data_IF_644657332733
#
_entry.id   IF_644657332733
#
_cell.length_a   1.000
_cell.length_b   1.000
_cell.length_c   1.000
_cell.angle_alpha   90.00
_cell.angle_beta   90.00
_cell.angle_gamma   90.00
#
_symmetry.space_group_name_H-M   'P 1'
#
loop_
_entity.id
_entity.type
_entity.pdbx_description
1 polymer ?
#
# COMPACT_ATOMS: atom_id res chain seq x y z
N UNK A 1 -22.29 -11.08 0.32
CA UNK A 1 -22.39 -10.34 1.75
C UNK A 1 -20.79 -10.61 2.32
N UNK A 2 -20.76 -9.90 3.05
CA UNK A 2 -18.92 -9.90 3.97
C UNK A 2 -19.31 -10.68 5.09
N UNK A 3 -18.24 -11.68 4.96
CA UNK A 3 -18.03 -12.50 6.36
C UNK A 3 -17.19 -12.38 7.16
N UNK A 4 -16.94 -13.26 8.11
CA UNK A 4 -16.15 -13.00 9.46
C UNK A 4 -14.89 -13.36 9.49
N UNK A 5 -13.75 -12.35 9.12
CA UNK A 5 -12.21 -13.03 8.95
C UNK A 5 -11.44 -12.94 9.95
N UNK A 6 -11.44 -12.14 10.68
CA UNK A 6 -10.84 -11.90 12.19
C UNK A 6 -11.46 -11.57 13.39
N UNK A 7 -10.51 -12.28 14.62
CA UNK A 7 -11.59 -12.34 16.38
C UNK A 7 -10.30 -11.49 16.91
N UNK A 8 -10.88 -10.99 17.84
CA UNK A 8 -10.42 -10.16 19.02
C UNK A 8 -10.68 -10.87 20.09
N UNK A 9 -9.60 -11.60 21.06
CA UNK A 9 -10.03 -12.38 21.81
C UNK A 9 -9.18 -11.68 23.40
N UNK A 10 -10.27 -11.52 24.55
CA UNK A 10 -9.16 -10.81 25.60
C UNK A 10 -10.62 -12.19 26.72
N UNK A 11 -9.21 -11.99 27.46
CA UNK A 11 -9.66 -13.11 28.44
C UNK A 11 -10.39 -14.20 28.30
N UNK A 12 -10.18 -14.79 26.88
CA UNK A 12 -10.89 -16.19 26.32
C UNK A 12 -12.36 -15.98 26.22
N UNK A 13 -12.92 -14.27 25.97
CA UNK A 13 -13.55 -13.88 25.35
C UNK A 13 -13.73 -13.33 23.69
N UNK A 14 -14.50 -13.85 23.28
CA UNK A 14 -14.37 -13.06 21.74
C UNK A 14 -15.07 -11.54 21.73
N UNK A 15 -14.62 -10.95 22.35
CA UNK A 15 -14.76 -9.07 22.15
C UNK A 15 -15.37 -8.50 21.00
N UNK A 16 -14.57 -8.41 20.03
CA UNK A 16 -14.79 -8.22 18.86
C UNK A 16 -14.52 -8.89 17.19
N UNK A 17 -15.21 -8.88 16.26
CA UNK A 17 -15.05 -9.30 15.11
C UNK A 17 -15.30 -8.45 14.24
N UNK A 18 -14.01 -8.59 12.92
CA UNK A 18 -13.74 -7.83 11.92
C UNK A 18 -14.40 -8.84 10.55
N UNK A 19 -14.89 -7.71 10.05
CA UNK A 19 -15.33 -8.72 8.53
C UNK A 19 -14.94 -8.04 7.37
N UNK A 20 -15.39 -8.75 6.51
CA UNK A 20 -14.77 -8.12 5.09
C UNK A 20 -14.71 -9.39 3.87
N UNK A 21 -14.28 -8.83 2.82
CA UNK A 21 -13.84 -9.98 1.71
C UNK A 21 -12.11 -10.06 1.07
N UNK A 22 -12.33 -11.49 0.64
CA UNK A 22 -10.83 -11.83 0.62
C UNK A 22 -10.79 -12.36 -0.86
N UNK A 23 -10.06 -12.61 -1.38
CA UNK A 23 -9.70 -13.03 -2.35
C UNK A 23 -8.12 -14.19 -2.45
N UNK A 24 -7.62 -15.06 -2.73
CA UNK A 24 -6.62 -16.11 -2.96
C UNK A 24 -6.65 -16.64 -4.57
N UNK A 25 -5.54 -16.37 -5.18
CA UNK A 25 -5.47 -16.31 -6.84
C UNK A 25 -4.27 -17.74 -6.31
N UNK A 26 -5.09 -18.56 -7.28
CA UNK A 26 -3.18 -19.49 -7.68
C UNK A 26 -2.59 -18.72 -8.80
N UNK A 27 -1.42 -19.65 -9.21
CA UNK A 27 -0.99 -19.21 -9.85
C UNK A 27 -1.13 -18.94 -11.35
N UNK A 28 -2.25 -19.75 -11.89
CA UNK A 28 -2.98 -19.41 -12.76
C UNK A 28 -3.41 -18.13 -13.12
N UNK A 29 -3.73 -17.37 -11.99
CA UNK A 29 -4.84 -16.62 -11.80
C UNK A 29 -6.12 -16.56 -11.62
N UNK A 30 -6.21 -17.60 -11.02
CA UNK A 30 -8.29 -18.23 -10.71
C UNK A 30 -8.16 -18.48 -9.27
N UNK A 31 -8.98 -17.99 -8.95
CA UNK A 31 -9.57 -17.81 -7.64
C UNK A 31 -9.21 -19.53 -7.23
N UNK A 32 -8.82 -19.58 -6.07
CA UNK A 32 -8.40 -20.83 -5.12
C UNK A 32 -9.42 -20.12 -3.75
N UNK A 33 -9.43 -19.49 -3.33
CA UNK A 33 -10.14 -18.56 -2.07
C UNK A 33 -11.03 -17.40 -2.77
N UNK A 34 -12.41 -17.72 -2.24
CA UNK A 34 -13.09 -16.55 -2.78
C UNK A 34 -14.22 -16.11 -1.35
N UNK A 35 -13.89 -15.05 -0.59
CA UNK A 35 -14.98 -15.29 0.89
C UNK A 35 -15.75 -13.55 0.67
N UNK A 36 -16.71 -13.65 0.93
CA UNK A 36 -17.38 -12.13 0.54
C UNK A 36 -17.61 -11.53 -0.58
N UNK A 37 -18.17 -10.67 -0.91
CA UNK A 37 -17.73 -10.07 -2.16
C UNK A 37 -16.56 -9.22 -2.65
N UNK A 38 -16.21 -10.61 -3.86
CA UNK A 38 -15.03 -10.15 -4.49
C UNK A 38 -14.72 -9.00 -5.68
N UNK A 39 -16.17 -9.57 -6.47
CA UNK A 39 -15.73 -8.61 -7.97
C UNK A 39 -16.61 -7.23 -7.38
N UNK A 40 -16.75 -6.95 -6.71
CA UNK A 40 -17.76 -5.67 -5.70
C UNK A 40 -16.28 -4.66 -6.31
N UNK A 41 -16.08 -3.24 -6.52
CA UNK A 41 -15.53 -2.33 -6.67
C UNK A 41 -15.11 -1.94 -5.57
N UNK A 42 -14.10 -1.99 -4.78
CA UNK A 42 -13.42 -0.82 -3.65
C UNK A 42 -12.45 0.22 -4.58
N UNK A 43 -12.75 1.46 -3.19
CA UNK A 43 -11.15 2.22 -3.35
C UNK A 43 -10.16 1.38 -2.70
N UNK A 44 -9.12 1.15 -4.17
CA UNK A 44 -7.73 0.26 -3.23
C UNK A 44 -6.84 1.14 -2.69
N UNK A 45 -7.17 2.54 -2.40
CA UNK A 45 -6.22 3.30 -1.46
C UNK A 45 -4.79 3.07 -2.02
N UNK A 46 -3.77 3.15 -1.35
CA UNK A 46 -2.18 3.25 -1.38
C UNK A 46 -1.81 1.50 -2.33
N UNK A 47 -2.88 0.79 -2.18
CA UNK A 47 -2.65 -0.61 -2.90
C UNK A 47 -2.52 -0.14 -4.07
N UNK A 48 -3.29 0.82 -4.67
CA UNK A 48 -2.68 1.40 -6.21
C UNK A 48 -1.52 2.02 -6.85
N UNK A 49 -1.29 2.59 -5.51
CA UNK A 49 0.10 3.51 -5.74
C UNK A 49 1.37 2.81 -6.91
N UNK A 50 1.50 1.03 -7.03
CA UNK A 50 2.84 0.78 -7.85
C UNK A 50 2.17 1.13 -9.23
N UNK A 51 0.65 0.76 -9.84
CA UNK A 51 -0.16 1.44 -10.86
C UNK A 51 0.23 2.42 -11.42
N UNK A 52 0.10 3.44 -10.58
CA UNK A 52 0.60 4.71 -10.30
C UNK A 52 1.89 5.04 -10.69
N UNK A 53 2.89 4.46 -10.17
CA UNK A 53 4.77 4.15 -10.20
C UNK A 53 4.76 3.82 -12.06
N UNK A 54 4.57 2.52 -11.90
CA UNK A 54 4.40 2.00 -13.67
C UNK A 54 3.30 3.31 -14.54
N UNK A 55 2.66 3.67 -14.47
CA UNK A 55 1.97 4.92 -15.30
C UNK A 55 3.42 5.95 -15.36
N UNK A 56 3.95 6.47 -14.40
CA UNK A 56 5.26 7.57 -13.97
C UNK A 56 6.25 6.80 -14.99
N UNK A 57 6.57 5.59 -14.63
CA UNK A 57 7.78 4.90 -15.96
C UNK A 57 7.46 4.69 -17.24
N UNK A 58 5.98 4.95 -17.79
CA UNK A 58 5.72 4.89 -18.66
C UNK A 58 5.86 5.78 -19.54
N UNK A 59 5.48 7.47 -18.65
CA UNK A 59 5.58 8.60 -19.35
C UNK A 59 7.25 9.12 -19.00
N UNK A 60 7.97 8.28 -19.24
CA UNK A 60 9.41 8.70 -19.31
C UNK A 60 10.29 9.03 -17.77
N UNK A 61 9.63 9.03 -16.71
CA UNK A 61 9.96 8.88 -15.36
C UNK A 61 11.01 7.76 -15.13
N UNK A 62 12.23 8.11 -14.74
CA UNK A 62 13.54 7.55 -15.10
C UNK A 62 13.98 7.77 -13.12
N UNK A 63 13.66 6.86 -12.18
CA UNK A 63 14.08 6.75 -11.30
C UNK A 63 15.87 6.58 -10.97
N UNK A 64 16.82 7.53 -10.21
CA UNK A 64 18.36 7.26 -10.02
C UNK A 64 17.94 6.23 -9.44
N UNK A 65 17.78 5.50 -8.45
CA UNK A 65 18.11 4.16 -8.23
C UNK A 65 16.39 3.58 -7.31
N UNK A 66 16.34 2.01 -6.87
CA UNK A 66 15.37 1.30 -6.80
C UNK A 66 14.80 1.86 -5.49
N UNK A 67 15.56 2.71 -4.42
CA UNK A 67 14.77 3.70 -3.47
C UNK A 67 14.13 4.58 -3.74
N UNK A 68 14.21 5.36 -5.22
CA UNK A 68 13.41 6.37 -5.77
C UNK A 68 11.84 6.21 -6.08
N UNK A 69 12.71 4.79 -6.81
CA UNK A 69 11.46 3.87 -7.64
C UNK A 69 10.74 3.74 -6.51
N UNK A 70 10.76 3.18 -5.24
CA UNK A 70 10.66 3.07 -4.27
C UNK A 70 9.37 3.86 -3.49
N UNK A 71 10.41 5.05 -2.90
CA UNK A 71 9.45 6.10 -2.63
C UNK A 71 8.21 6.90 -3.18
N UNK A 72 8.40 6.64 -4.40
CA UNK A 72 7.27 6.79 -5.66
C UNK A 72 5.92 5.87 -5.59
N UNK A 73 6.11 5.06 -4.76
CA UNK A 73 4.94 3.86 -4.54
C UNK A 73 4.78 4.00 -3.02
N UNK A 74 5.72 4.65 -2.12
CA UNK A 74 5.60 4.36 -0.95
C UNK A 74 4.20 4.67 -0.14
N UNK A 75 3.97 4.48 1.22
CA UNK A 75 3.06 5.45 2.83
C UNK A 75 4.01 5.01 3.56
N UNK A 76 4.95 6.46 2.93
CA UNK A 76 6.33 6.53 4.05
C UNK A 76 5.64 6.68 5.31
N UNK A 77 6.30 6.77 6.37
CA UNK A 77 5.91 7.19 7.74
C UNK A 77 6.62 8.76 7.94
N UNK A 78 7.33 8.99 7.27
CA UNK A 78 7.73 10.31 7.25
C UNK A 78 9.14 11.02 8.27
N UNK A 79 9.77 9.03 8.72
CA UNK A 79 11.18 8.73 9.09
C UNK A 79 12.38 9.98 8.24
N UNK A 80 13.40 10.32 8.79
CA UNK A 80 14.46 11.53 8.12
C UNK A 80 15.03 10.84 6.64
N UNK A 81 14.86 9.76 6.82
CA UNK A 81 15.42 9.02 5.51
C UNK A 81 14.53 9.19 4.14
N UNK A 82 13.38 8.87 4.66
CA UNK A 82 11.80 9.23 3.69
C UNK A 82 11.49 10.32 2.83
N UNK A 83 12.40 11.56 4.00
CA UNK A 83 12.45 12.81 3.95
C UNK A 83 13.28 12.86 3.00
N UNK A 84 14.53 12.72 3.05
CA UNK A 84 15.62 12.50 2.25
C UNK A 84 15.73 12.19 0.99
N UNK A 85 14.72 11.07 0.49
CA UNK A 85 14.34 10.45 -0.59
C UNK A 85 13.77 11.36 -1.11
N UNK A 86 12.56 11.81 -1.23
CA UNK A 86 11.47 12.56 -1.32
C UNK A 86 12.47 14.18 -1.59
N UNK A 87 13.01 14.54 -0.90
CA UNK A 87 13.87 16.02 -1.03
C UNK A 87 15.02 15.76 -2.44
N UNK A 88 15.71 14.85 -2.48
CA UNK A 88 16.55 14.00 -3.67
C UNK A 88 15.67 14.50 -4.64
N UNK A 89 14.06 13.63 -4.55
CA UNK A 89 13.88 13.46 -5.78
C UNK A 89 13.14 15.33 -6.33
N UNK A 90 12.74 16.18 -5.81
CA UNK A 90 12.10 17.22 -5.73
C UNK A 90 13.73 17.90 -6.03
N UNK A 91 14.38 18.34 -5.84
CA UNK A 91 15.60 18.94 -5.72
C UNK A 91 15.79 18.49 -7.77
N UNK A 92 16.16 17.04 -7.85
CA UNK A 92 16.86 16.78 -9.06
C UNK A 92 15.94 17.03 -10.55
N UNK A 93 14.71 17.88 -9.92
CA UNK A 93 13.74 18.28 -10.77
C UNK A 93 13.31 19.69 -10.74
N UNK A 94 14.01 20.51 -10.20
CA UNK A 94 14.22 21.62 -9.19
C UNK A 94 12.56 21.95 -8.91
N UNK A 95 12.45 21.14 -7.84
CA UNK A 95 11.06 21.41 -7.15
C UNK A 95 11.29 22.11 -5.46
N UNK A 96 10.16 22.38 -5.34
CA UNK A 96 10.65 22.53 -3.42
C UNK A 96 9.09 21.94 -2.71
N UNK A 97 9.16 21.41 -1.90
CA UNK A 97 7.75 21.55 -1.13
C UNK A 97 6.71 21.75 -1.40
N UNK A 98 6.72 23.20 -1.41
CA UNK A 98 5.38 24.15 -1.62
C UNK A 98 4.94 23.66 -2.80
N UNK A 99 5.31 23.36 -4.06
CA UNK A 99 4.58 22.50 -5.10
C UNK A 99 3.59 21.28 -4.98
N UNK A 100 4.36 20.66 -3.87
CA UNK A 100 3.55 19.20 -3.54
C UNK A 100 2.26 19.99 -3.14
N UNK A 101 0.69 19.21 -3.85
CA UNK A 101 -0.62 19.37 -3.55
C UNK A 101 -1.16 18.73 -2.63
N UNK A 102 -0.54 17.33 -2.25
CA UNK A 102 -0.98 16.91 -1.22
C UNK A 102 -1.05 17.48 0.68
N UNK A 103 -1.70 17.31 1.16
CA UNK A 103 -2.42 18.04 1.98
C UNK A 103 -0.85 17.78 3.34
N UNK A 104 -0.92 19.06 3.75
CA UNK A 104 0.42 19.17 4.66
C UNK A 104 0.07 18.38 5.98
N UNK A 105 0.95 17.17 6.72
CA UNK A 105 0.60 16.51 7.64
C UNK A 105 1.83 15.96 8.83
N UNK A 106 1.54 15.71 9.74
CA UNK A 106 2.71 14.99 10.67
C UNK A 106 3.15 13.72 10.19
N UNK A 107 4.75 13.45 10.22
CA UNK A 107 5.04 11.71 10.22
C UNK A 107 4.23 10.90 11.15
N UNK A 108 3.86 9.54 9.99
CA UNK A 108 3.73 8.68 11.36
C UNK A 108 4.28 7.92 12.40
N UNK A 109 5.40 8.08 11.89
CA UNK A 109 6.43 7.36 12.97
C UNK A 109 6.71 8.17 14.02
N UNK A 110 6.56 7.72 15.14
CA UNK A 110 5.87 8.30 16.47
C UNK A 110 7.41 8.99 17.06
N UNK A 111 8.54 8.65 16.47
CA UNK A 111 9.81 9.78 16.91
C UNK A 111 9.75 10.86 16.33
N UNK A 112 10.21 10.51 14.74
CA UNK A 112 9.56 11.81 13.81
C UNK A 112 8.39 12.87 14.43
N UNK A 113 7.62 12.19 14.37
CA UNK A 113 6.24 12.97 14.85
C UNK A 113 6.49 14.08 16.05
N UNK A 114 6.91 12.82 17.51
CA UNK A 114 7.79 13.75 18.40
C UNK A 114 8.41 15.27 18.17
N UNK A 115 9.82 15.00 17.56
CA UNK A 115 10.41 15.67 16.48
C UNK A 115 10.00 16.77 16.21
N UNK A 116 8.85 16.76 15.03
CA UNK A 116 8.52 17.38 14.18
C UNK A 116 7.66 18.59 15.50
N UNK A 117 7.08 17.86 16.64
CA UNK A 117 6.00 18.99 17.13
C UNK A 117 6.95 19.29 18.43
N UNK A 118 8.21 18.91 18.21
CA UNK A 118 8.86 19.64 19.67
C UNK A 118 9.48 20.61 19.20
N UNK A 119 9.22 21.68 17.93
CA UNK A 119 9.69 22.51 17.20
C UNK A 119 9.09 23.64 17.87
N UNK A 120 9.64 24.85 17.46
CA UNK A 120 8.86 26.15 18.81
C UNK A 120 7.45 26.96 17.86
N UNK A 121 6.88 26.03 16.41
CA UNK A 121 5.52 26.97 16.08
C UNK A 121 5.04 25.39 15.31
N UNK A 122 4.10 25.16 16.63
CA UNK A 122 3.18 24.15 16.28
C UNK A 122 2.24 24.79 14.60
N UNK A 123 2.20 25.58 14.32
CA UNK A 123 1.72 25.79 12.68
C UNK A 123 2.27 25.58 11.86
N UNK A 124 3.43 25.37 11.95
CA UNK A 124 4.71 24.95 11.05
C UNK A 124 4.63 23.71 10.88
N UNK A 125 4.70 22.48 12.16
CA UNK A 125 4.78 21.36 12.65
C UNK A 125 4.19 20.39 11.04
N UNK A 126 3.19 20.79 10.75
CA UNK A 126 2.64 20.07 9.33
C UNK A 126 3.01 20.48 8.44
N UNK A 127 3.58 19.55 7.51
CA UNK A 127 4.49 19.81 6.19
C UNK A 127 4.13 18.93 4.89
N UNK A 128 4.33 19.05 3.64
CA UNK A 128 3.89 18.48 2.48
C UNK A 128 4.58 17.48 2.20
N UNK A 129 5.92 17.44 3.08
CA UNK A 129 6.54 16.67 2.70
C UNK A 129 6.75 15.14 3.53
N UNK A 130 5.80 15.61 4.77
CA UNK A 130 5.54 14.63 6.20
C UNK A 130 4.64 13.52 5.44
N UNK A 131 3.48 14.33 4.25
CA UNK A 131 2.29 13.30 3.79
C UNK A 131 2.82 12.12 3.38
N UNK A 132 2.38 10.44 3.92
CA UNK A 132 2.87 9.38 3.49
C UNK A 132 2.88 9.38 1.52
N UNK A 133 2.35 10.39 1.03
CA UNK A 133 2.33 10.09 -0.60
C UNK A 133 2.79 11.07 -1.10
N UNK A 134 4.07 12.19 -0.04
CA UNK A 134 4.45 12.74 -0.59
C UNK A 134 5.86 12.47 -1.43
N UNK A 135 6.80 11.28 -1.77
CA UNK A 135 7.27 10.98 -3.12
C UNK A 135 6.72 10.40 -3.94
N UNK A 136 5.58 9.85 -4.33
CA UNK A 136 4.48 9.82 -4.94
C UNK A 136 4.30 11.36 -5.83
N UNK A 137 3.92 12.05 -5.06
CA UNK A 137 3.78 13.25 -5.71
C UNK A 137 4.80 14.26 -6.56
N UNK A 138 6.21 14.20 -5.34
CA UNK A 138 7.54 14.35 -6.09
C UNK A 138 7.45 13.50 -7.48
N UNK A 139 7.20 12.56 -7.47
CA UNK A 139 7.73 11.68 -8.96
C UNK A 139 6.21 12.17 -10.09
N UNK A 140 5.23 12.50 -9.71
CA UNK A 140 4.57 13.04 -10.48
C UNK A 140 4.43 14.22 -10.99
N UNK A 141 5.37 15.12 -10.13
CA UNK A 141 5.46 16.36 -10.59
C UNK A 141 6.91 16.19 -11.52
N UNK A 142 7.69 15.25 -11.08
CA UNK A 142 9.07 15.43 -12.52
C UNK A 142 8.38 14.47 -13.58
N UNK A 143 7.36 13.88 -13.36
CA UNK A 143 6.58 13.21 -14.76
C UNK A 143 6.01 14.39 -15.35
N UNK A 144 5.43 15.29 -14.84
CA UNK A 144 5.09 16.30 -15.68
C UNK A 144 5.99 17.05 -16.19
N UNK A 145 6.92 17.63 -15.07
CA UNK A 145 8.05 18.33 -16.28
C UNK A 145 8.72 17.61 -17.14
N UNK A 146 8.72 16.36 -16.84
CA UNK A 146 9.17 15.57 -18.39
C UNK A 146 8.28 15.56 -19.90
N UNK A 147 7.22 15.60 -19.55
CA UNK A 147 6.21 15.56 -20.26
C UNK A 147 5.42 17.23 -21.08
N UNK A 148 6.39 18.23 -20.23
CA UNK A 148 5.71 19.77 -20.53
C UNK A 148 4.21 19.71 -20.21
N UNK A 149 3.98 18.92 -19.35
CA UNK A 149 2.54 19.27 -18.36
C UNK A 149 2.24 20.03 -17.56
N UNK A 150 1.18 21.24 -17.08
CA UNK A 150 1.22 21.57 -15.46
C UNK A 150 1.85 20.73 -14.70
N UNK A 151 2.72 22.03 -13.97
CA UNK A 151 3.28 21.33 -12.16
C UNK A 151 2.31 21.81 -11.21
N UNK A 152 1.12 22.38 -11.79
CA UNK A 152 0.02 22.88 -11.12
C UNK A 152 -1.33 22.10 -11.07
N UNK A 153 -2.31 22.05 -10.11
CA UNK A 153 -3.65 21.41 -10.49
C UNK A 153 -3.56 19.88 -11.26
N UNK A 154 -2.21 18.98 -10.84
CA UNK A 154 -2.25 17.72 -11.23
C UNK A 154 -3.15 16.75 -10.35
N UNK A 155 -3.32 17.19 -9.30
CA UNK A 155 -4.62 16.50 -8.81
C UNK A 155 -5.93 17.21 -9.18
N UNK A 156 -6.38 17.11 -10.48
CA UNK A 156 -7.89 17.56 -11.28
C UNK A 156 -7.21 16.61 -12.49
N UNK A 157 -8.89 15.49 -12.51
CA UNK A 157 -9.32 14.57 -13.19
C UNK A 157 -9.07 14.95 -14.52
N UNK A 158 -9.33 15.86 -15.20
CA UNK A 158 -8.81 16.39 -16.84
C UNK A 158 -7.43 16.71 -16.81
N UNK A 159 -6.54 16.50 -15.34
CA UNK A 159 -5.08 16.52 -16.00
C UNK A 159 -4.09 15.10 -16.22
N UNK A 160 -3.56 15.92 -17.77
CA UNK A 160 -2.74 14.35 -18.67
C UNK A 160 -2.28 13.22 -17.96
N UNK A 161 -1.91 14.26 -16.64
CA UNK A 161 -1.32 12.86 -16.05
C UNK A 161 -2.49 12.07 -15.38
N UNK A 162 -3.39 12.59 -15.23
CA UNK A 162 -4.40 11.94 -14.03
C UNK A 162 -5.10 10.84 -15.25
N UNK A 163 -5.08 11.41 -16.58
CA UNK A 163 -5.98 10.37 -17.83
C UNK A 163 -4.85 9.47 -18.06
N UNK A 164 -3.79 9.56 -18.09
CA UNK A 164 -3.27 8.50 -18.23
C UNK A 164 -2.58 7.67 -17.06
N UNK A 165 -3.30 7.75 -15.93
CA UNK A 165 -3.18 7.52 -14.61
C UNK A 165 -4.32 6.30 -14.74
N UNK A 166 -5.62 6.97 -14.50
CA UNK A 166 -6.94 6.14 -15.15
C UNK A 166 -6.48 5.16 -16.41
N UNK A 167 -6.20 5.92 -17.57
CA UNK A 167 -5.77 4.73 -18.43
C UNK A 167 -4.73 3.54 -18.14
N UNK A 168 -3.78 3.60 -17.54
CA UNK A 168 -2.90 2.38 -17.36
C UNK A 168 -3.51 1.64 -16.05
N UNK A 169 -4.40 2.16 -15.25
CA UNK A 169 -5.10 1.53 -14.13
C UNK A 169 -6.47 0.54 -14.24
N UNK A 170 -6.67 1.20 -15.46
CA UNK A 170 -7.60 0.49 -16.60
C UNK A 170 -7.29 -0.82 -17.43
N UNK A 171 -6.42 -0.30 -17.77
CA UNK A 171 -5.42 -1.16 -19.24
C UNK A 171 -4.65 -2.93 -18.08
N UNK A 172 -4.67 -2.35 -16.52
CA UNK A 172 -3.54 -3.40 -15.66
C UNK A 172 -4.43 -4.40 -15.14
N UNK A 173 -6.33 -3.09 -14.70
CA UNK A 173 -7.21 -3.93 -13.95
C UNK A 173 -8.27 -4.72 -14.79
N UNK A 174 -8.78 -4.07 -16.52
CA UNK A 174 -9.53 -4.80 -16.75
C UNK A 174 -10.83 -4.17 -16.55
N UNK A 175 -10.64 -2.82 -15.45
CA UNK A 175 -12.07 -2.56 -14.72
C UNK A 175 -12.41 -1.06 -15.68
N UNK A 176 -13.43 -0.83 -16.05
CA UNK A 176 -14.35 0.27 -17.06
C UNK A 176 -13.56 1.04 -15.95
N UNK A 177 -13.34 2.73 -16.50
CA UNK A 177 -13.52 4.00 -15.59
C UNK A 177 -14.90 4.39 -15.07
N UNK A 178 -15.43 3.97 -13.92
CA UNK A 178 -16.37 4.68 -13.31
C UNK A 178 -16.03 5.44 -12.12
N UNK A 179 -16.59 6.16 -11.97
CA UNK A 179 -17.15 7.20 -11.15
C UNK A 179 -15.87 7.47 -10.44
N UNK A 180 -15.25 8.22 -10.53
CA UNK A 180 -13.69 8.31 -9.85
C UNK A 180 -14.12 9.00 -8.04
N UNK A 181 -13.46 8.43 -7.45
CA UNK A 181 -13.00 8.90 -6.00
C UNK A 181 -12.15 9.92 -5.65
N UNK A 182 -11.82 10.84 -5.07
CA UNK A 182 -11.23 11.33 -4.40
C UNK A 182 -10.37 10.65 -2.91
N UNK A 183 -9.04 10.40 -3.40
CA UNK A 183 -8.59 9.50 -1.98
C UNK A 183 -8.01 10.80 -1.23
N UNK A 184 -7.60 10.98 -0.08
CA UNK A 184 -6.86 11.35 1.41
C UNK A 184 -5.58 12.42 1.01
N UNK A 185 -4.89 11.88 -0.08
CA UNK A 185 -3.87 12.77 -0.49
C UNK A 185 -4.37 13.82 -2.04
N UNK A 186 -5.58 14.25 -1.99
CA UNK A 186 -6.17 14.68 -3.62
C UNK A 186 -6.28 14.31 -4.74
N UNK A 187 -5.60 13.25 -4.90
CA UNK A 187 -5.85 12.42 -5.88
C UNK A 187 -7.10 11.65 -6.30
N UNK A 188 -7.43 11.34 -7.96
CA UNK A 188 -8.17 10.52 -8.24
C UNK A 188 -8.36 9.33 -7.56
N UNK A 189 -9.23 8.38 -7.84
CA UNK A 189 -9.15 7.13 -7.21
C UNK A 189 -9.56 6.09 -8.40
N UNK A 190 -9.53 5.15 -8.89
CA UNK A 190 -10.16 4.31 -9.54
C UNK A 190 -11.09 3.80 -9.05
N UNK A 191 -12.11 3.33 -8.50
CA UNK A 191 -12.48 2.02 -8.04
C UNK A 191 -11.92 0.50 -8.45
N UNK A 192 -11.65 -0.20 -7.62
CA UNK A 192 -11.20 -1.56 -8.32
C UNK A 192 -11.51 -2.89 -7.76
N UNK A 193 -12.13 -4.26 -8.08
CA UNK A 193 -12.39 -5.59 -7.50
C UNK A 193 -11.33 -6.08 -6.88
N UNK A 194 -11.33 -6.62 -6.09
CA UNK A 194 -10.45 -7.58 -4.85
C UNK A 194 -9.78 -8.47 -6.28
N UNK A 195 -10.45 -9.37 -6.90
CA UNK A 195 -10.07 -10.23 -7.59
C UNK A 195 -9.14 -9.72 -8.72
N UNK A 196 -9.30 -8.34 -9.28
CA UNK A 196 -8.66 -7.79 -10.39
C UNK A 196 -7.59 -6.87 -10.21
N UNK A 197 -7.60 -6.11 -8.42
CA UNK A 197 -6.16 -5.95 -7.65
C UNK A 197 -5.30 -7.30 -7.24
N UNK A 198 -5.81 -8.13 -6.98
CA UNK A 198 -5.01 -9.65 -6.62
C UNK A 198 -4.47 -10.03 -8.28
N UNK A 199 -4.78 -9.96 -9.42
CA UNK A 199 -4.32 -10.02 -10.36
C UNK A 199 -2.67 -8.75 -10.81
N UNK A 200 -3.70 -7.78 -10.90
CA UNK A 200 -2.46 -6.74 -11.05
C UNK A 200 -1.11 -6.90 -10.48
N UNK A 201 -1.52 -7.35 -8.83
CA UNK A 201 0.17 -7.77 -8.15
C UNK A 201 0.36 -9.20 -8.78
N UNK A 202 0.00 -10.06 -8.82
CA UNK A 202 0.05 -11.20 -9.73
C UNK A 202 1.24 -10.68 -11.07
N UNK A 203 0.51 -10.01 -11.95
CA UNK A 203 1.23 -9.52 -13.32
C UNK A 203 2.48 -8.63 -12.60
N UNK A 204 2.65 -8.12 -12.00
CA UNK A 204 3.66 -7.32 -11.52
C UNK A 204 4.97 -8.09 -11.34
N UNK A 205 4.65 -9.60 -10.13
CA UNK A 205 5.56 -10.43 -9.95
C UNK A 205 6.12 -11.32 -10.66
N UNK A 206 5.25 -11.95 -11.56
CA UNK A 206 5.57 -12.66 -13.18
C UNK A 206 5.86 -11.90 -14.15
N UNK A 207 5.40 -10.55 -14.27
CA UNK A 207 5.84 -10.26 -15.30
C UNK A 207 7.70 -10.11 -16.05
N UNK A 208 8.21 -10.06 -17.39
CA UNK A 208 9.68 -10.05 -17.70
C UNK A 208 9.97 -8.96 -17.25
N UNK A 209 11.73 -9.44 -17.02
CA UNK A 209 13.16 -8.75 -16.05
C UNK A 209 12.82 -7.07 -16.83
N UNK A 210 12.76 -6.06 -16.57
CA UNK A 210 13.03 -4.72 -17.27
C UNK A 210 11.50 -4.22 -17.27
N UNK A 211 10.43 -5.23 -17.69
CA UNK A 211 8.99 -3.94 -17.60
C UNK A 211 9.35 -3.33 -16.87
N UNK A 212 8.14 -2.00 -16.85
CA UNK A 212 7.74 -1.57 -15.73
C UNK A 212 7.09 -1.71 -14.53
N UNK A 213 6.34 -2.79 -14.84
CA UNK A 213 5.71 -3.88 -13.87
C UNK A 213 7.07 -4.73 -12.95
N UNK A 214 7.64 -5.12 -13.42
CA UNK A 214 8.15 -6.28 -12.98
C UNK A 214 9.20 -5.00 -12.14
N UNK A 215 9.86 -3.70 -13.01
CA UNK A 215 10.88 -2.87 -11.90
C UNK A 215 10.26 -2.37 -10.63
N UNK A 216 9.29 -1.85 -10.70
CA UNK A 216 8.00 -1.68 -9.73
C UNK A 216 7.81 -2.90 -8.48
N UNK A 217 7.75 -3.82 -9.18
CA UNK A 217 7.86 -5.00 -7.99
C UNK A 217 8.75 -5.36 -7.19
N UNK A 218 10.19 -4.87 -8.08
CA UNK A 218 11.46 -5.23 -7.50
C UNK A 218 11.80 -4.06 -6.40
N UNK A 219 11.49 -2.93 -6.89
CA UNK A 219 11.83 -1.62 -5.73
C UNK A 219 10.90 -1.83 -4.56
N UNK A 220 9.83 -2.29 -4.53
CA UNK A 220 8.88 -2.43 -3.71
C UNK A 220 9.86 -3.67 -2.52
N UNK A 221 10.15 -4.93 -3.66
CA UNK A 221 10.53 -5.96 -3.14
C UNK A 221 11.76 -5.80 -2.30
N UNK A 222 13.05 -4.94 -2.39
CA UNK A 222 14.03 -4.72 -2.34
C UNK A 222 14.30 -3.60 -1.43
N UNK A 223 13.15 -2.67 -1.00
CA UNK A 223 13.23 -1.92 -0.40
C UNK A 223 12.10 -1.40 0.46
N UNK A 224 11.53 -2.56 0.73
CA UNK A 224 9.80 -2.64 2.04
C UNK A 224 9.87 -1.77 3.02
N UNK A 225 11.08 -1.24 3.74
CA UNK A 225 11.16 -0.64 4.72
C UNK A 225 10.89 1.35 4.12
N UNK A 226 11.50 1.54 2.59
CA UNK A 226 11.14 2.93 2.38
C UNK A 226 9.98 3.34 1.84
N UNK A 227 9.33 2.07 1.31
CA UNK A 227 7.42 1.85 0.97
C UNK A 227 6.59 2.09 2.25
N UNK A 228 7.12 1.98 3.37
CA UNK A 228 6.45 1.57 4.53
C UNK A 228 7.31 2.77 5.65
N UNK A 229 7.46 1.86 6.90
CA UNK A 229 8.60 2.63 8.10
C UNK A 229 9.12 1.61 8.53
N UNK A 230 9.72 2.03 10.33
CA UNK A 230 10.43 0.96 11.30
C UNK A 230 10.03 -0.16 11.63
N UNK A 231 8.39 0.15 11.78
CA UNK A 231 7.70 -1.19 11.93
C UNK A 231 6.10 -1.18 10.92
N UNK A 232 6.45 -0.61 10.20
CA UNK A 232 5.62 -1.14 8.87
C UNK A 232 5.07 -2.58 8.60
N UNK A 233 3.47 -2.55 8.40
CA UNK A 233 2.95 -4.04 8.32
C UNK A 233 4.01 -4.54 6.51
N UNK A 234 3.97 -3.51 5.99
CA UNK A 234 4.66 -3.97 4.50
C UNK A 234 6.22 -4.75 4.71
N UNK A 235 7.04 -3.85 5.39
CA UNK A 235 8.16 -4.14 6.27
C UNK A 235 8.65 -5.99 6.70
N UNK A 236 7.26 -5.56 7.91
CA UNK A 236 7.76 -7.16 8.87
C UNK A 236 6.97 -8.19 7.87
N UNK A 237 5.78 -8.26 7.11
CA UNK A 237 5.54 -9.49 6.10
C UNK A 237 6.63 -9.33 5.27
N UNK A 238 6.76 -8.65 4.63
CA UNK A 238 8.23 -9.07 3.49
C UNK A 238 9.68 -9.22 4.42
N UNK A 239 9.76 -9.00 5.03
CA UNK A 239 11.05 -9.86 5.49
C UNK A 239 10.32 -11.02 6.70
N UNK A 240 9.47 -11.50 6.77
CA UNK A 240 8.91 -12.79 6.87
C UNK A 240 9.12 -13.41 6.12
N UNK A 241 8.40 -12.92 4.87
CA UNK A 241 8.48 -14.04 3.55
C UNK A 241 9.58 -13.58 2.44
N UNK A 242 10.35 -13.89 2.19
CA UNK A 242 11.13 -13.58 1.45
C UNK A 242 10.77 -13.60 -0.15
N UNK A 243 11.24 -13.32 -1.05
CA UNK A 243 9.68 -12.69 -2.57
C UNK A 243 8.86 -11.95 -2.64
N UNK A 244 8.16 -11.80 -1.35
CA UNK A 244 6.86 -11.22 -1.49
C UNK A 244 6.65 -9.91 -1.84
N UNK A 245 6.17 -9.59 -2.80
CA UNK A 245 5.26 -7.90 -3.01
C UNK A 245 3.88 -7.87 -2.54
N UNK A 246 4.18 -6.95 -1.30
CA UNK A 246 2.72 -6.14 -0.87
C UNK A 246 2.60 -5.17 -0.50
N UNK A 247 1.49 -4.39 -0.32
CA UNK A 247 1.22 -3.21 0.37
C UNK A 247 -0.16 -2.82 0.64
N UNK A 248 0.01 -2.15 1.69
CA UNK A 248 -0.94 -1.94 2.36
C UNK A 248 -1.65 -0.90 2.14
N UNK A 249 -3.05 -0.86 2.08
CA UNK A 249 -3.93 0.11 2.06
C UNK A 249 -4.70 0.69 2.97
N UNK A 250 -5.12 2.42 2.72
CA UNK A 250 -5.92 2.73 4.14
C UNK A 250 -7.37 1.83 4.06
N UNK A 251 -8.09 2.10 5.22
CA UNK A 251 -9.24 1.84 5.13
C UNK A 251 -9.14 -0.05 5.13
N UNK A 252 -8.26 -0.66 5.39
CA UNK A 252 -8.75 -2.06 5.85
C UNK A 252 -7.81 -3.15 4.53
N UNK A 253 -7.57 -2.02 3.40
CA UNK A 253 -7.04 -3.16 2.23
C UNK A 253 -5.59 -3.03 2.17
N UNK A 254 -5.15 -5.05 1.93
CA UNK A 254 -3.76 -4.88 1.76
C UNK A 254 -3.80 -5.99 0.12
N UNK A 255 -3.35 -5.34 -0.55
CA UNK A 255 -2.53 -6.71 -1.79
C UNK A 255 -1.05 -7.06 -1.90
N UNK A 256 -1.15 -8.64 -2.32
CA UNK A 256 0.42 -8.49 -2.49
C UNK A 256 0.57 -10.36 -3.20
N UNK A 257 1.34 -10.39 -3.89
CA UNK A 257 2.20 -11.52 -4.81
C UNK A 257 2.78 -12.35 -4.19
N UNK A 258 3.57 -13.82 -4.27
CA UNK A 258 4.31 -14.23 -4.59
C UNK A 258 5.02 -14.73 -6.28
N UNK A 259 6.68 -14.71 -6.23
CA UNK A 259 7.49 -14.49 -7.36
C UNK A 259 6.56 -15.42 -8.59
N UNK A 260 5.74 -16.56 -8.03
CA UNK A 260 5.27 -18.00 -8.99
C UNK A 260 3.71 -17.58 -9.02
N UNK A 261 3.29 -15.57 -9.07
CA UNK A 261 2.13 -15.47 -9.19
C UNK A 261 1.06 -15.49 -8.45
N UNK A 262 1.20 -16.79 -7.70
CA UNK A 262 -0.07 -16.81 -6.64
C UNK A 262 -0.09 -15.45 -5.82
N UNK A 263 -1.19 -14.83 -5.67
CA UNK A 263 -1.65 -13.72 -5.46
C UNK A 263 -2.87 -13.13 -4.64
N UNK A 264 -2.82 -12.23 -4.01
CA UNK A 264 -4.10 -12.06 -2.49
C UNK A 264 -4.48 -10.74 -2.52
N UNK A 265 -5.24 -10.06 -2.38
CA UNK A 265 -6.07 -9.01 -2.19
C UNK A 265 -7.42 -9.33 -0.90
N UNK A 266 -7.90 -8.31 -0.05
CA UNK A 266 -8.96 -8.06 0.72
C UNK A 266 -9.10 -6.77 1.31
N UNK A 267 -10.25 -6.74 1.69
CA UNK A 267 -10.96 -5.12 2.41
C UNK A 267 -11.10 -5.69 3.60
N UNK A 268 -11.26 -5.64 4.55
CA UNK A 268 -11.97 -5.43 5.90
C UNK A 268 -12.60 -4.19 6.39
N UNK A 269 -13.62 -4.45 6.50
CA UNK A 269 -15.60 -3.34 6.33
C UNK A 269 -14.64 -2.32 6.99
N UNK A 270 -14.63 -2.30 8.24
CA UNK A 270 -14.54 -1.37 9.47
C UNK A 270 -12.79 -0.49 9.49
N UNK A 271 -12.36 -1.21 8.44
CA UNK A 271 -11.37 -0.47 7.62
C UNK A 271 -10.19 -0.47 8.85
N UNK A 272 -10.07 -1.37 9.86
CA UNK A 272 -9.27 -1.30 10.86
C UNK A 272 -7.81 -2.07 10.95
N UNK A 273 -6.37 -1.27 11.33
CA UNK A 273 -5.17 -1.98 11.57
C UNK A 273 -4.98 -3.09 12.09
N UNK A 274 -5.70 -3.85 13.10
CA UNK A 274 -5.20 -4.62 13.99
C UNK A 274 -5.58 -5.75 13.45
N UNK A 275 -6.92 -5.77 12.47
CA UNK A 275 -7.03 -6.93 11.87
C UNK A 275 -6.28 -7.70 10.59
N UNK A 276 -5.44 -6.53 10.23
CA UNK A 276 -4.26 -7.01 8.48
C UNK A 276 -3.67 -7.97 9.06
N UNK A 277 -2.25 -7.46 10.17
CA UNK A 277 -1.79 -9.01 9.79
C UNK A 277 -1.54 -10.26 10.10
N UNK A 278 -3.01 -10.56 11.33
CA UNK A 278 -3.49 -11.35 11.69
C UNK A 278 -3.64 -12.44 10.35
N UNK A 279 -4.88 -11.83 9.21
CA UNK A 279 -5.47 -12.52 8.29
C UNK A 279 -4.68 -12.18 7.45
N UNK A 280 -3.19 -11.15 6.53
CA UNK A 280 -1.89 -11.95 6.22
C UNK A 280 -1.52 -12.49 6.50
N UNK A 281 -1.03 -13.49 7.33
CA UNK A 281 -0.44 -14.44 7.97
C UNK A 281 -1.14 -15.61 7.83
N UNK A 282 -2.47 -15.43 7.68
CA UNK A 282 -3.10 -16.86 7.75
C UNK A 282 -3.35 -17.16 5.90
N UNK A 283 -3.78 -15.74 5.38
CA UNK A 283 -3.24 -16.21 3.66
C UNK A 283 -1.87 -16.60 3.48
N UNK A 284 -1.26 -15.59 3.83
CA UNK A 284 0.40 -16.35 3.24
C UNK A 284 0.37 -18.16 3.28
N UNK A 285 -0.20 -18.65 4.78
CA UNK A 285 -0.31 -19.88 5.76
C UNK A 285 -1.02 -20.70 4.54
N UNK A 286 -1.88 -20.09 3.59
CA UNK A 286 -2.97 -20.94 2.78
C UNK A 286 -2.21 -21.04 1.81
N UNK A 287 -1.52 -19.78 1.29
CA UNK A 287 -0.48 -20.49 -0.21
C UNK A 287 0.28 -20.85 -0.17
N UNK A 288 0.26 -22.09 1.13
CA UNK A 288 1.46 -22.81 1.55
C UNK A 288 2.97 -22.09 1.25
N UNK A 289 2.92 -20.64 2.25
CA UNK A 289 4.15 -20.55 2.60
C UNK A 289 5.18 -20.63 3.34
N UNK A 290 6.19 -21.68 4.03
CA UNK A 290 7.28 -22.11 5.03
C UNK A 290 6.87 -21.19 6.03
N UNK A 291 6.70 -21.44 7.12
CA UNK A 291 5.86 -21.21 8.42
C UNK A 291 6.76 -20.77 9.30
N UNK A 292 7.11 -19.50 9.87
CA UNK A 292 8.40 -19.61 10.99
C UNK A 292 7.95 -18.46 12.31
N UNK A 293 8.67 -18.60 13.02
CA UNK A 293 8.35 -17.81 14.79
C UNK A 293 7.76 -16.47 14.17
N UNK A 294 8.33 -15.74 13.27
CA UNK A 294 8.29 -14.49 12.43
C UNK A 294 7.01 -14.64 12.21
N UNK A 295 6.38 -15.43 11.34
CA UNK A 295 4.78 -15.35 11.01
C UNK A 295 3.95 -16.04 12.23
N UNK A 296 4.29 -16.35 13.24
CA UNK A 296 3.42 -16.91 14.09
C UNK A 296 3.34 -15.52 15.32
N UNK A 297 4.14 -14.99 15.30
CA UNK A 297 4.17 -13.43 16.06
C UNK A 297 3.55 -12.39 15.46
N UNK A 298 3.66 -12.56 14.20
CA UNK A 298 2.75 -11.42 13.58
C UNK A 298 1.30 -11.91 13.05
N UNK A 299 1.23 -13.60 13.21
CA UNK A 299 -0.46 -13.98 13.36
C UNK A 299 -1.22 -13.82 14.50
N UNK A 300 -0.74 -13.64 15.26
CA UNK A 300 -1.44 -13.05 16.83
C UNK A 300 -0.70 -12.22 17.90
N UNK A 301 -0.73 -10.86 17.12
CA UNK A 301 -0.87 -9.72 18.02
C UNK A 301 -1.24 -9.76 19.55
N UNK A 302 -0.47 -9.50 20.54
CA UNK A 302 -1.29 -9.40 21.70
C UNK A 302 -2.41 -8.50 22.20
N UNK A 303 -3.21 -8.92 22.85
CA UNK A 303 -4.24 -7.80 23.54
C UNK A 303 -3.84 -7.73 24.54
N UNK A 304 -3.62 -6.43 25.31
CA UNK A 304 -2.96 -6.47 26.72
C UNK A 304 -3.71 -5.51 27.81
N UNK A 305 -3.59 -6.00 28.89
CA UNK A 305 -4.51 -5.48 30.10
C UNK A 305 -3.24 -5.06 31.25
N UNK A 306 -3.15 -4.24 31.46
CA UNK A 306 -2.19 -3.21 32.64
C UNK A 306 -0.83 -3.92 32.22
N UNK A 307 0.13 -3.50 30.89
CA UNK A 307 1.21 -4.15 30.01
C UNK A 307 1.28 -5.45 30.22
N UNK A 308 0.38 -6.37 30.80
CA UNK A 308 0.01 -8.19 30.52
C UNK A 308 -0.31 -8.38 29.16
N UNK A 309 -0.30 -9.31 28.45
CA UNK A 309 -0.99 -10.04 27.37
C UNK A 309 -2.25 -10.92 27.82
N UNK A 310 -3.67 -10.43 27.93
CA UNK A 310 -4.74 -10.77 28.36
C UNK A 310 -5.33 -11.82 27.12
N UNK A 311 -4.87 -11.69 25.79
CA UNK A 311 -5.60 -12.10 24.80
C UNK A 311 -4.66 -11.92 23.37
N UNK A 312 -5.08 -12.38 22.69
CA UNK A 312 -4.79 -11.93 21.25
C UNK A 312 -5.48 -11.96 20.01
N UNK A 313 -5.43 -11.00 18.63
CA UNK A 313 -5.93 -10.94 17.54
C UNK A 313 -5.80 -11.93 16.62
N UNK A 314 -6.62 -12.19 16.13
CA UNK A 314 -6.33 -13.71 15.03
C UNK A 314 -7.31 -13.69 13.59
N UNK A 315 -7.11 -14.24 12.74
CA UNK A 315 -7.99 -14.97 11.58
C UNK A 315 -9.26 -15.77 12.73
N UNK A 316 -10.07 -15.36 11.94
CA UNK A 316 -11.13 -16.56 12.59
C UNK A 316 -10.89 -18.39 12.15
N UNK A 317 -10.83 -19.31 13.35
CA UNK A 317 -10.46 -20.69 13.16
C UNK A 317 -11.30 -20.94 11.77
N UNK A 318 -10.44 -22.02 11.21
CA UNK A 318 -10.88 -22.89 10.22
C UNK A 318 -11.13 -21.68 8.73
N UNK A 319 -11.01 -20.45 8.88
CA UNK A 319 -11.38 -19.62 7.57
C UNK A 319 -10.77 -20.03 6.42
N UNK A 320 -10.19 -20.61 6.34
CA UNK A 320 -9.38 -21.29 4.93
C UNK A 320 -10.14 -22.77 4.63
N UNK A 321 -10.46 -23.16 5.37
CA UNK A 321 -10.93 -25.04 5.45
C UNK A 321 -9.52 -25.71 6.07
#
# INVERSE_FOLDING_TARGET
MSVELVEVVRSGFRECVHRGSVVILDADGEPEVALGEVHLPIFPRSTNKPMQAITLLRNGFEPQDEAELAISTASHFGEPDHIALVQRLLDRFGFTEDQLECPPDLPSDEVARAEALAGRDRAKAARRIYMNCSGKHAAMLATCKINGWPTTGYLHSAHPLQQSVSATIAEITGEPETDLGIDGCGLPIVPVSLVNLARAYAAMTTGDAGTPQRRVAEAIRNNPRVISGTDGPDLLTMRATPGLVCKIGADGVHAGALPDGRAFAYKIDDGHDRARMPLTQAILRRMGVEWTDAHADLATPAVLGGGARVGLVRAVPGLFG
#
